data_IF_613158866404
#
_entry.id   IF_613158866404
#
_cell.length_a   1.000
_cell.length_b   1.000
_cell.length_c   1.000
_cell.angle_alpha   90.00
_cell.angle_beta   90.00
_cell.angle_gamma   90.00
#
_symmetry.space_group_name_H-M   'P 1'
#
loop_
_entity.id
_entity.type
_entity.pdbx_description
1 polymer ?
#
# COMPACT_ATOMS: atom_id res chain seq x y z
N UNK A 1 -8.55 -11.93 2.74
CA UNK A 1 -8.14 -10.51 3.01
C UNK A 1 -7.32 -10.33 4.37
N UNK A 2 -8.00 -11.00 5.43
CA UNK A 2 -7.50 -10.42 6.84
C UNK A 2 -5.79 -11.57 6.95
N UNK A 3 -6.32 -12.89 6.05
CA UNK A 3 -5.21 -13.59 6.25
C UNK A 3 -3.93 -13.09 5.63
N UNK A 4 -3.99 -12.07 4.17
CA UNK A 4 -3.10 -11.68 3.73
C UNK A 4 -2.34 -10.59 4.71
N UNK A 5 -3.24 -9.40 5.30
CA UNK A 5 -2.89 -8.44 6.05
C UNK A 5 -1.61 -9.30 7.55
N UNK A 6 -2.55 -10.39 7.95
CA UNK A 6 -1.94 -10.85 9.07
C UNK A 6 -0.24 -11.49 8.38
N UNK A 7 -0.29 -12.24 7.54
CA UNK A 7 1.02 -12.74 6.51
C UNK A 7 2.21 -11.59 6.94
N UNK A 8 1.37 -10.56 5.96
CA UNK A 8 2.39 -9.25 5.55
C UNK A 8 2.96 -8.62 6.90
N UNK A 9 2.23 -8.36 7.59
CA UNK A 9 2.60 -7.98 9.71
C UNK A 9 3.85 -9.05 10.06
N UNK A 10 3.22 -10.17 10.07
CA UNK A 10 4.77 -11.38 9.81
C UNK A 10 5.76 -11.16 9.52
N UNK A 11 5.65 -10.62 7.89
CA UNK A 11 7.22 -10.83 7.38
C UNK A 11 7.11 -9.48 7.92
N UNK A 12 6.97 -8.01 8.12
CA UNK A 12 6.96 -7.11 8.59
C UNK A 12 7.61 -7.14 9.88
N UNK A 13 7.53 -8.00 11.07
CA UNK A 13 7.60 -8.11 12.23
C UNK A 13 9.17 -9.14 11.98
N UNK A 14 9.38 -10.15 10.95
CA UNK A 14 10.58 -10.49 11.01
C UNK A 14 11.93 -10.22 10.79
N UNK A 15 11.23 -8.88 10.05
CA UNK A 15 12.31 -7.74 9.60
C UNK A 15 13.00 -7.01 10.58
N UNK A 16 11.95 -6.93 11.67
CA UNK A 16 12.49 -5.49 12.64
C UNK A 16 11.78 -4.40 12.32
N UNK A 17 10.74 -4.70 11.78
CA UNK A 17 9.43 -3.57 11.20
C UNK A 17 8.62 -3.46 12.03
N UNK A 18 8.58 -2.08 12.71
CA UNK A 18 7.58 -1.60 13.88
C UNK A 18 6.09 -1.08 12.38
N UNK A 19 4.77 -2.21 12.90
CA UNK A 19 3.89 -2.08 12.06
C UNK A 19 2.61 -2.33 12.84
N UNK A 20 1.83 -0.72 12.80
CA UNK A 20 0.63 -0.43 13.23
C UNK A 20 -0.66 -0.78 12.02
N UNK A 21 -1.57 -1.70 12.26
CA UNK A 21 -2.47 -1.41 11.72
C UNK A 21 -3.88 -1.17 11.95
N UNK A 22 -4.81 -0.50 11.65
CA UNK A 22 -6.13 -0.19 11.83
C UNK A 22 -7.00 -0.62 10.39
N UNK A 23 -7.88 -1.37 10.85
CA UNK A 23 -8.98 -2.38 10.11
C UNK A 23 -9.95 -2.81 10.52
N UNK A 24 -11.23 -2.37 9.76
CA UNK A 24 -12.63 -2.07 10.90
C UNK A 24 -13.50 -3.63 10.03
N UNK A 25 -14.33 -3.84 10.34
CA UNK A 25 -15.09 -5.19 10.01
C UNK A 25 -15.20 -4.84 8.27
N UNK A 26 -14.75 -6.09 7.31
CA UNK A 26 -14.54 -6.17 5.72
C UNK A 26 -15.66 -7.31 5.48
N UNK A 27 -16.57 -7.10 5.81
CA UNK A 27 -17.74 -8.32 5.70
C UNK A 27 -18.61 -8.16 4.59
N UNK A 28 -18.58 -6.96 4.64
CA UNK A 28 -19.51 -6.31 3.47
C UNK A 28 -19.43 -5.59 2.51
N UNK A 29 -18.02 -6.19 2.20
CA UNK A 29 -17.15 -5.29 0.71
C UNK A 29 -17.51 -6.18 -0.41
N UNK A 30 -18.14 -5.22 -1.44
CA UNK A 30 -18.92 -5.93 -2.60
C UNK A 30 -17.81 -5.46 -4.06
N UNK A 31 -16.59 -5.29 -3.49
CA UNK A 31 -15.69 -4.93 -4.61
C UNK A 31 -14.77 -6.51 -4.74
N UNK A 32 -14.05 -7.06 -5.73
CA UNK A 32 -14.03 -8.53 -5.74
C UNK A 32 -12.77 -8.41 -5.23
N UNK A 33 -12.88 -9.42 -4.17
CA UNK A 33 -12.31 -9.82 -3.00
C UNK A 33 -10.57 -10.18 -3.19
N UNK A 34 -10.76 -10.78 -4.49
CA UNK A 34 -8.71 -11.16 -5.08
C UNK A 34 -7.86 -10.02 -5.43
N UNK A 35 -8.98 -9.06 -6.01
CA UNK A 35 -8.28 -7.44 -6.82
C UNK A 35 -7.93 -6.81 -5.74
N UNK A 36 -8.75 -6.79 -4.40
CA UNK A 36 -8.39 -6.26 -3.45
C UNK A 36 -7.02 -6.58 -2.67
N UNK A 37 -7.49 -8.14 -2.71
CA UNK A 37 -6.30 -8.87 -1.81
C UNK A 37 -5.23 -8.66 -2.77
N UNK A 38 -4.78 -8.40 -3.79
CA UNK A 38 -3.69 -8.46 -4.78
C UNK A 38 -3.02 -7.23 -4.31
N UNK A 39 -3.85 -5.95 -4.58
CA UNK A 39 -4.27 -4.29 -4.31
C UNK A 39 -2.93 -4.21 -3.13
N UNK A 40 -3.52 -5.01 -1.72
CA UNK A 40 -2.96 -4.72 -0.83
C UNK A 40 -2.12 -5.41 -0.53
N UNK A 41 -1.68 -6.32 -1.02
CA UNK A 41 -0.38 -7.06 -0.82
C UNK A 41 0.93 -6.82 -1.82
N UNK A 42 0.37 -5.71 -2.87
CA UNK A 42 1.94 -5.46 -3.64
C UNK A 42 2.19 -4.42 -2.86
N UNK A 43 1.29 -3.29 -2.24
CA UNK A 43 1.20 -2.14 -1.52
C UNK A 43 1.90 -2.51 -0.02
N UNK A 44 1.75 -3.47 0.42
CA UNK A 44 2.69 -3.80 1.81
C UNK A 44 3.30 -4.29 1.50
N UNK A 45 4.06 -5.52 0.16
CA UNK A 45 5.49 -5.62 -0.79
C UNK A 45 6.23 -4.83 -0.03
N UNK A 46 5.82 -3.34 -1.54
CA UNK A 46 6.51 -2.20 -1.43
C UNK A 46 7.09 -1.55 -0.02
N UNK A 47 5.97 -1.33 1.00
CA UNK A 47 6.30 -0.85 1.59
C UNK A 47 7.44 -1.14 2.65
N UNK A 48 7.30 -3.14 3.24
CA UNK A 48 8.33 -4.10 3.74
C UNK A 48 9.53 -3.39 2.69
N UNK A 49 9.75 -3.70 1.39
CA UNK A 49 11.05 -3.81 0.98
C UNK A 49 11.81 -2.29 0.95
N UNK A 50 11.12 -0.99 1.22
CA UNK A 50 11.34 0.46 1.10
C UNK A 50 12.02 0.20 2.85
N UNK A 51 11.41 -0.32 3.43
CA UNK A 51 11.67 -0.25 5.03
C UNK A 51 13.43 -0.97 5.42
N UNK A 52 13.29 -1.94 4.55
CA UNK A 52 14.91 -2.84 4.46
C UNK A 52 15.30 -2.23 3.99
N UNK A 53 15.48 -1.77 2.83
CA UNK A 53 16.27 -0.69 2.30
C UNK A 53 17.07 0.34 3.00
N UNK A 54 16.02 1.01 3.64
CA UNK A 54 16.22 2.56 4.46
C UNK A 54 16.84 1.87 5.90
N UNK A 55 16.41 0.54 6.03
CA UNK A 55 17.99 0.41 7.20
C UNK A 55 17.53 0.65 8.87
N UNK A 56 17.24 1.92 8.76
CA UNK A 56 16.90 2.55 10.23
C UNK A 56 15.92 3.05 10.56
N UNK A 57 15.05 3.05 11.64
CA UNK A 57 13.66 3.59 12.37
C UNK A 57 12.83 2.78 10.99
N UNK A 58 12.46 1.37 11.10
CA UNK A 58 11.97 0.73 10.10
C UNK A 58 10.40 0.67 10.80
N UNK A 59 9.31 1.74 9.91
CA UNK A 59 7.84 1.55 10.61
C UNK A 59 6.62 1.63 9.28
N UNK A 60 5.66 0.89 9.58
CA UNK A 60 5.39 0.91 8.83
C UNK A 60 3.55 1.46 9.19
N UNK A 61 2.67 2.13 8.79
CA UNK A 61 1.33 2.23 9.20
C UNK A 61 0.42 1.87 7.93
N UNK A 62 -0.57 1.11 8.11
CA UNK A 62 -1.72 0.34 7.63
C UNK A 62 -3.26 1.00 8.29
N UNK A 63 -4.00 1.72 6.93
CA UNK A 63 -5.04 1.78 7.53
C UNK A 63 -6.38 1.35 6.63
N UNK A 64 -7.07 0.23 6.62
CA UNK A 64 -8.07 0.00 5.55
C UNK A 64 -9.42 -0.41 6.73
N UNK A 65 -10.01 0.72 5.70
CA UNK A 65 -11.40 1.06 6.48
C UNK A 65 -12.36 0.82 5.65
N UNK A 66 -13.83 0.07 5.71
CA UNK A 66 -14.93 0.22 4.71
C UNK A 66 -15.98 0.71 5.49
N UNK A 67 -16.70 1.25 4.40
CA UNK A 67 -17.65 1.73 4.46
C UNK A 67 -18.84 2.37 3.13
N UNK A 68 -18.71 3.52 2.62
CA UNK A 68 -19.58 3.67 1.49
C UNK A 68 -18.25 3.69 0.54
N UNK A 69 -17.13 3.90 0.92
CA UNK A 69 -15.77 4.13 0.48
C UNK A 69 -15.08 2.47 1.07
N UNK A 70 -14.32 1.68 0.08
CA UNK A 70 -12.96 1.07 0.30
C UNK A 70 -11.97 1.95 0.21
N UNK A 71 -11.41 2.57 1.68
CA UNK A 71 -10.40 2.89 1.92
C UNK A 71 -9.04 2.99 2.15
N UNK A 72 -8.34 2.80 1.98
CA UNK A 72 -6.68 2.19 2.03
C UNK A 72 -5.69 3.55 2.52
N UNK A 73 -4.76 3.16 3.10
CA UNK A 73 -3.54 3.83 3.12
C UNK A 73 -2.72 3.12 3.90
N UNK A 74 -1.19 2.79 3.05
CA UNK A 74 0.01 2.50 3.48
C UNK A 74 0.80 3.40 3.22
N UNK A 75 1.55 3.83 4.97
CA UNK A 75 2.73 4.83 4.53
C UNK A 75 3.98 3.92 5.54
N UNK A 76 5.17 4.09 4.98
CA UNK A 76 6.31 3.75 5.03
C UNK A 76 7.66 4.12 5.55
N UNK A 77 8.02 4.59 6.21
CA UNK A 77 9.73 4.84 6.55
C UNK A 77 10.56 4.52 5.60
N UNK A 78 10.93 5.43 4.56
CA UNK A 78 12.12 4.86 3.40
C UNK A 78 13.33 6.11 3.49
N UNK A 79 13.80 5.71 2.33
CA UNK A 79 14.78 6.61 2.18
C UNK A 79 14.33 7.99 0.92
N UNK A 80 14.95 9.06 0.65
CA UNK A 80 14.12 9.85 0.07
C UNK A 80 13.88 9.22 -1.51
N UNK A 81 12.85 9.51 -1.75
CA UNK A 81 11.82 9.32 -3.17
C UNK A 81 11.54 10.33 -4.00
N UNK A 82 11.68 10.85 -4.77
CA UNK A 82 11.06 11.63 -6.36
C UNK A 82 9.84 11.29 -6.54
N UNK A 83 8.31 11.87 -6.51
CA UNK A 83 7.60 11.52 -7.26
C UNK A 83 7.13 12.93 -8.05
N UNK A 84 7.70 11.92 -9.64
CA UNK A 84 7.27 13.27 -10.51
C UNK A 84 6.61 12.53 -11.67
N UNK A 85 5.03 12.69 -12.04
CA UNK A 85 4.17 12.46 -13.04
C UNK A 85 3.60 10.97 -12.91
N UNK A 86 3.19 11.22 -11.05
CA UNK A 86 2.54 10.11 -11.01
C UNK A 86 3.14 8.86 -10.44
N UNK A 87 4.57 8.68 -10.81
CA UNK A 87 5.77 8.00 -10.80
C UNK A 87 6.73 7.99 -9.92
N UNK A 88 7.20 7.25 -8.89
CA UNK A 88 8.37 6.77 -8.03
C UNK A 88 9.61 7.12 -8.74
N UNK A 89 10.44 8.02 -8.82
CA UNK A 89 12.25 7.55 -8.67
C UNK A 89 12.64 7.80 -7.29
N UNK A 90 13.57 6.67 -7.21
CA UNK A 90 14.03 6.68 -6.06
C UNK A 90 16.12 7.21 -6.88
N UNK A 91 16.84 7.27 -6.18
CA UNK A 91 18.24 7.56 -6.28
C UNK A 91 18.98 6.69 -6.57
N UNK A 92 18.17 4.94 -6.08
CA UNK A 92 18.91 4.25 -6.68
C UNK A 92 18.52 2.97 -7.70
N UNK A 93 19.74 2.42 -8.11
CA UNK A 93 19.47 1.57 -9.18
C UNK A 93 18.24 0.54 -9.31
N UNK A 94 17.87 0.70 -7.85
CA UNK A 94 16.65 -0.08 -7.73
C UNK A 94 15.65 -0.17 -7.90
N UNK A 95 15.05 1.23 -8.49
CA UNK A 95 13.60 2.00 -8.79
C UNK A 95 12.83 1.09 -9.55
N UNK A 96 13.21 0.37 -10.13
CA UNK A 96 12.61 -0.21 -11.09
C UNK A 96 11.56 -1.13 -10.43
N UNK A 97 11.90 -1.72 -9.51
CA UNK A 97 11.21 -2.65 -8.40
C UNK A 97 9.84 -2.39 -7.99
N UNK A 98 10.14 -0.73 -7.22
CA UNK A 98 8.78 -0.36 -6.81
C UNK A 98 7.84 0.20 -8.09
N UNK A 99 8.22 0.44 -9.31
CA UNK A 99 7.05 0.80 -10.42
C UNK A 99 6.46 -0.51 -10.69
N UNK A 100 6.77 -1.86 -10.44
CA UNK A 100 5.83 -2.69 -10.77
C UNK A 100 4.72 -3.14 -10.14
N UNK A 101 4.87 -2.82 -8.44
CA UNK A 101 3.84 -3.43 -8.12
C UNK A 101 2.74 -2.08 -8.03
N UNK A 102 3.32 -0.70 -7.82
CA UNK A 102 2.52 0.48 -7.93
C UNK A 102 1.34 0.43 -9.28
N UNK A 103 2.37 -0.09 -9.95
CA UNK A 103 1.71 0.24 -11.46
C UNK A 103 0.60 -0.81 -11.58
N UNK A 104 0.95 -2.05 -10.96
CA UNK A 104 -0.75 -3.19 -10.85
C UNK A 104 -1.36 -2.60 -10.14
N UNK A 105 -1.11 -1.87 -9.06
CA UNK A 105 -1.99 -1.08 -8.15
C UNK A 105 -2.93 -0.31 -9.02
N UNK A 106 -2.24 0.83 -9.14
CA UNK A 106 -3.18 1.91 -9.74
C UNK A 106 -3.80 1.17 -11.61
N UNK A 107 -3.57 0.19 -12.07
CA UNK A 107 -4.60 -0.25 -12.71
C UNK A 107 -5.54 -1.01 -12.22
N UNK A 108 -5.28 -1.68 -10.95
CA UNK A 108 -6.71 -2.05 -10.14
C UNK A 108 -7.87 -0.71 -9.42
N UNK A 109 -7.11 0.05 -9.49
CA UNK A 109 -7.61 1.29 -8.92
C UNK A 109 -8.55 1.75 -10.40
N UNK A 110 -8.06 2.05 -11.20
CA UNK A 110 -8.47 2.54 -12.18
C UNK A 110 -9.73 2.00 -13.06
N UNK A 111 -9.61 0.57 -13.06
CA UNK A 111 -10.45 -0.54 -12.75
C UNK A 111 -12.30 -0.28 -12.24
N UNK A 112 -11.86 -0.06 -11.27
CA UNK A 112 -12.96 0.24 -10.00
C UNK A 112 -13.03 1.87 -10.11
N UNK A 113 -12.61 2.68 -10.82
CA UNK A 113 -12.62 4.07 -11.52
C UNK A 113 -12.31 4.68 -9.94
N UNK A 114 -11.46 4.58 -8.92
CA UNK A 114 -11.22 5.30 -7.62
C UNK A 114 -10.19 6.03 -8.20
N UNK A 115 -9.52 6.62 -6.67
CA UNK A 115 -9.06 7.97 -6.73
C UNK A 115 -7.62 7.31 -5.59
N UNK A 116 -6.45 7.90 -6.12
CA UNK A 116 -5.18 7.49 -5.30
C UNK A 116 -4.41 8.97 -5.59
N UNK A 117 -3.56 8.57 -4.22
CA UNK A 117 -2.56 9.81 -4.56
C UNK A 117 -1.30 9.29 -3.73
N UNK A 118 -0.08 9.80 -4.07
CA UNK A 118 1.47 9.59 -3.16
C UNK A 118 1.58 10.43 -2.84
N UNK A 119 2.57 10.55 -1.60
CA UNK A 119 3.58 11.75 -1.10
C UNK A 119 4.48 11.13 -0.99
N UNK A 120 5.52 11.95 -0.13
CA UNK A 120 6.90 12.01 0.42
C UNK A 120 7.00 13.06 0.73
N UNK A 121 7.08 12.60 2.41
CA UNK A 121 7.37 13.97 3.44
C UNK A 121 8.30 13.48 4.64
N UNK A 122 9.34 14.12 4.82
CA UNK A 122 10.02 13.73 5.84
C UNK A 122 10.65 12.37 6.52
N UNK A 123 10.55 11.55 5.56
CA UNK A 123 11.51 10.33 5.43
C UNK A 123 10.02 9.19 5.24
N UNK A 124 9.18 9.50 5.05
CA UNK A 124 7.69 8.75 4.93
C UNK A 124 7.41 9.52 3.43
N UNK A 125 6.96 7.89 2.98
CA UNK A 125 6.49 7.49 1.74
C UNK A 125 4.70 6.97 2.04
N UNK A 126 3.97 7.76 1.89
CA UNK A 126 2.12 7.49 1.68
C UNK A 126 2.06 7.31 0.22
N UNK A 127 0.79 6.14 0.33
CA UNK A 127 0.14 5.46 -0.65
C UNK A 127 -1.29 5.41 -0.24
N UNK A 128 -2.35 6.47 -0.70
CA UNK A 128 -3.28 6.41 -0.40
C UNK A 128 -4.49 6.76 -1.39
N UNK A 129 -5.09 5.29 -0.88
CA UNK A 129 -6.55 5.55 -1.86
C UNK A 129 -8.09 5.42 -1.96
N UNK A 130 -8.87 5.26 -2.84
CA UNK A 130 -10.46 4.66 -1.99
C UNK A 130 -11.07 4.93 -3.38
N UNK A 131 -12.42 3.75 -3.09
CA UNK A 131 -12.94 2.73 -4.16
C UNK A 131 -14.15 2.99 -3.67
N UNK A 132 -15.46 3.36 -4.34
CA UNK A 132 -16.67 3.02 -4.26
C UNK A 132 -17.15 2.07 -3.77
N UNK A 133 -17.55 1.53 -2.84
CA UNK A 133 -17.70 -0.14 -2.53
C UNK A 133 -19.06 -0.66 -3.05
N UNK A 134 -18.77 -0.61 -4.52
CA UNK A 134 -20.05 -1.01 -5.21
C UNK A 134 -19.75 -2.16 -5.70
N UNK A 135 -20.81 -3.50 -6.88
CA UNK A 135 -20.00 -4.21 -7.39
C UNK A 135 -19.47 -3.68 -8.89
N UNK A 136 -18.47 -4.28 -9.43
CA UNK A 136 -17.95 -3.88 -10.83
C UNK A 136 -19.32 -4.06 -11.58
N UNK A 137 -20.19 -3.06 -12.68
CA UNK A 137 -20.85 -3.26 -13.30
C UNK A 137 -20.31 -3.68 -14.95
#
# INVERSE_FOLDING_TARGET
MDALLNQKAYAAKANDIAIHMEVNDLSKLALNAVDMTAMLGNLMDNAIEACIAHKVDKQIEVKVLLGEQFYFSIRNTCNPVKIVDDRIRTTKPDASLHGFGLSNVKTIIQKYKGNYAMEYEDGWFLFVGEILNIPLS
#
